data_IF_137555601016
#
_entry.id   IF_137555601016
#
_cell.length_a   1.000
_cell.length_b   1.000
_cell.length_c   1.000
_cell.angle_alpha   90.00
_cell.angle_beta   90.00
_cell.angle_gamma   90.00
#
_symmetry.space_group_name_H-M   'P 1'
#
loop_
_entity.id
_entity.type
_entity.pdbx_description
1 polymer ?
#
# COMPACT_ATOMS: atom_id res chain seq x y z
N UNK A 1 -45.98 1.91 -30.77
CA UNK A 1 -44.87 1.55 -30.08
C UNK A 1 -44.13 0.22 -29.56
N UNK A 2 -42.81 0.25 -29.74
CA UNK A 2 -41.90 1.47 -29.20
C UNK A 2 -40.33 1.28 -30.50
N UNK A 3 -39.63 2.78 -30.15
CA UNK A 3 -38.50 2.87 -31.09
C UNK A 3 -37.03 2.41 -30.38
N UNK A 4 -36.45 2.03 -31.24
CA UNK A 4 -35.21 1.22 -30.99
C UNK A 4 -33.89 2.28 -30.90
N UNK A 5 -33.03 2.33 -29.89
CA UNK A 5 -32.07 3.52 -30.13
C UNK A 5 -30.74 2.09 -30.30
N UNK A 6 -30.46 2.08 -31.40
CA UNK A 6 -29.36 1.53 -31.17
C UNK A 6 -27.93 2.41 -31.76
N UNK A 7 -27.74 2.99 -30.93
CA UNK A 7 -26.21 4.17 -31.27
C UNK A 7 -25.25 2.84 -31.54
N UNK A 8 -24.80 2.76 -32.86
CA UNK A 8 -23.61 2.13 -33.39
C UNK A 8 -22.53 2.63 -33.31
N UNK A 9 -21.17 2.40 -32.75
CA UNK A 9 -19.92 2.37 -32.71
C UNK A 9 -19.48 3.81 -34.10
N UNK A 10 -18.82 4.79 -32.95
CA UNK A 10 -17.78 5.36 -34.19
C UNK A 10 -16.72 4.40 -35.00
N UNK A 11 -16.25 4.45 -36.45
CA UNK A 11 -15.86 3.65 -37.27
C UNK A 11 -14.26 4.60 -36.64
N UNK A 12 -13.69 3.60 -36.59
CA UNK A 12 -12.01 4.16 -36.67
C UNK A 12 -10.67 2.79 -36.68
N UNK A 13 -10.45 3.79 -38.20
CA UNK A 13 -9.80 2.64 -38.97
C UNK A 13 -8.91 1.90 -38.58
N UNK A 14 -8.89 0.47 -39.32
CA UNK A 14 -8.18 -1.08 -39.31
C UNK A 14 -6.78 -0.27 -40.31
N UNK A 15 -5.45 -0.01 -39.69
CA UNK A 15 -4.42 -0.23 -40.16
C UNK A 15 -4.51 -1.40 -40.79
N UNK A 16 -4.04 -1.87 -41.74
CA UNK A 16 -3.37 -3.00 -42.68
C UNK A 16 -2.01 -3.07 -42.25
N UNK A 17 -1.64 -4.25 -41.39
CA UNK A 17 -0.02 -4.88 -41.17
C UNK A 17 -0.08 -6.28 -41.57
N UNK A 18 -0.50 -6.86 -42.46
CA UNK A 18 0.24 -8.41 -42.67
C UNK A 18 1.31 -8.28 -42.55
N UNK A 19 1.74 -9.20 -41.70
CA UNK A 19 2.93 -10.96 -41.78
C UNK A 19 3.07 -11.70 -40.20
N UNK A 20 2.72 -12.57 -40.50
CA UNK A 20 3.88 -13.38 -39.67
C UNK A 20 3.67 -13.58 -38.09
N UNK A 21 3.62 -15.03 -37.82
CA UNK A 21 4.37 -15.17 -36.67
C UNK A 21 3.71 -15.00 -35.07
N UNK A 22 3.03 -16.42 -34.70
CA UNK A 22 2.91 -16.58 -33.06
C UNK A 22 1.73 -15.77 -32.36
N UNK A 23 0.65 -16.64 -32.62
CA UNK A 23 -0.07 -15.89 -31.37
C UNK A 23 0.17 -16.41 -29.66
N UNK A 24 1.58 -15.68 -29.28
CA UNK A 24 1.48 -15.87 -27.61
C UNK A 24 0.27 -15.13 -27.11
N UNK A 25 0.04 -16.41 -26.60
CA UNK A 25 -0.84 -16.27 -25.34
C UNK A 25 -0.46 -15.87 -23.88
N UNK A 26 -0.96 -14.80 -23.85
CA UNK A 26 -0.26 -13.74 -22.95
C UNK A 26 -1.84 -13.69 -21.66
N UNK A 27 -1.55 -14.68 -21.32
CA UNK A 27 -1.85 -15.20 -19.93
C UNK A 27 -1.07 -13.92 -18.84
N UNK A 28 -2.16 -12.81 -18.94
CA UNK A 28 -1.98 -11.91 -17.68
C UNK A 28 -1.97 -12.19 -16.45
N UNK A 29 -1.24 -12.76 -15.67
CA UNK A 29 -1.40 -13.24 -14.38
C UNK A 29 -1.67 -12.13 -13.68
N UNK A 30 -2.83 -11.82 -12.59
CA UNK A 30 -3.07 -10.33 -11.92
C UNK A 30 -1.00 -10.12 -11.30
N UNK A 31 -1.05 -9.03 -11.86
CA UNK A 31 0.08 -8.61 -11.10
C UNK A 31 -0.41 -7.43 -10.21
N UNK A 32 -0.16 -8.34 -8.68
CA UNK A 32 -0.65 -7.52 -7.70
C UNK A 32 0.41 -6.37 -7.15
N UNK A 33 0.08 -4.93 -7.43
CA UNK A 33 1.00 -3.80 -7.56
C UNK A 33 1.70 -4.28 -6.17
N UNK A 34 3.10 -3.66 -6.91
CA UNK A 34 4.30 -4.15 -5.57
C UNK A 34 3.80 -3.53 -4.35
N UNK A 35 3.93 -4.26 -3.51
CA UNK A 35 3.56 -3.11 -1.82
C UNK A 35 4.26 -2.36 -1.85
N UNK A 36 4.13 -1.27 -1.63
CA UNK A 36 5.01 -0.27 -1.06
C UNK A 36 6.20 -0.33 -0.14
N UNK A 37 7.43 -0.42 -0.49
CA UNK A 37 8.48 -0.45 0.34
C UNK A 37 8.74 0.77 0.73
N UNK A 38 8.34 1.17 2.22
CA UNK A 38 8.43 2.54 2.73
C UNK A 38 9.73 2.62 3.57
N UNK A 39 10.63 3.20 2.62
CA UNK A 39 11.88 4.01 2.57
C UNK A 39 11.98 4.38 4.01
N UNK A 40 13.05 4.48 4.74
CA UNK A 40 13.58 3.97 6.13
C UNK A 40 13.62 5.70 7.00
N UNK A 41 12.77 5.89 7.65
CA UNK A 41 12.52 7.39 8.41
C UNK A 41 11.21 7.71 7.67
N UNK A 42 10.53 7.29 6.80
CA UNK A 42 9.13 7.22 6.19
C UNK A 42 8.05 6.99 7.83
N UNK A 43 7.57 8.23 7.34
CA UNK A 43 6.39 7.98 8.54
C UNK A 43 5.24 6.61 8.08
N UNK A 44 5.29 5.75 9.00
CA UNK A 44 4.23 4.87 8.56
C UNK A 44 2.57 4.90 8.07
N UNK A 45 2.05 4.17 7.97
CA UNK A 45 0.54 4.37 7.20
C UNK A 45 -0.48 4.79 8.18
N UNK A 46 -0.87 5.59 7.72
CA UNK A 46 -2.07 6.05 9.25
C UNK A 46 -2.80 4.84 10.21
N UNK A 47 -3.08 4.02 9.15
CA UNK A 47 -3.38 2.59 10.39
C UNK A 47 -2.25 2.37 11.23
N UNK A 48 -1.27 2.02 10.28
CA UNK A 48 -0.04 1.69 11.57
C UNK A 48 0.53 3.01 12.69
N UNK A 49 -0.08 4.60 12.59
CA UNK A 49 0.03 5.64 13.45
C UNK A 49 -1.27 4.92 14.23
N UNK A 50 -2.28 4.78 14.02
CA UNK A 50 -3.33 4.18 15.24
C UNK A 50 -3.22 3.33 15.69
N UNK A 51 -2.45 2.29 14.98
CA UNK A 51 -2.03 1.05 16.26
C UNK A 51 -1.03 1.11 17.07
N UNK A 52 0.35 2.42 16.92
CA UNK A 52 1.03 2.82 17.70
C UNK A 52 0.52 3.17 19.66
N UNK A 53 -0.53 4.51 18.44
CA UNK A 53 -1.77 5.27 19.25
C UNK A 53 -2.07 4.19 20.71
N UNK A 54 -2.88 3.14 19.87
CA UNK A 54 -3.34 2.17 20.81
C UNK A 54 -2.54 1.29 21.53
N UNK A 55 -1.53 0.99 21.45
CA UNK A 55 -0.19 -0.50 22.42
C UNK A 55 0.11 0.87 22.92
N UNK A 56 0.59 1.96 23.20
CA UNK A 56 1.20 2.79 24.06
C UNK A 56 0.10 3.17 24.70
N UNK A 57 -1.31 3.36 24.53
CA UNK A 57 -2.35 2.81 25.65
C UNK A 57 -2.14 1.86 26.22
N UNK A 58 -2.43 0.68 25.81
CA UNK A 58 -2.12 -0.55 26.17
C UNK A 58 -0.79 -0.82 27.16
N UNK A 59 0.32 -0.36 26.71
CA UNK A 59 1.80 -0.88 27.33
C UNK A 59 1.12 0.19 28.92
N UNK A 60 1.35 1.39 28.43
CA UNK A 60 0.77 2.14 29.39
C UNK A 60 -0.02 1.85 30.78
N UNK A 61 -0.92 1.38 30.74
CA UNK A 61 -1.51 0.95 31.51
C UNK A 61 -1.50 -0.38 32.04
N UNK A 62 -1.22 -1.70 31.37
CA UNK A 62 -0.20 -3.08 31.71
C UNK A 62 1.27 -2.47 32.58
N UNK A 63 1.97 -1.49 32.60
CA UNK A 63 3.72 -1.09 33.06
C UNK A 63 3.05 -0.35 34.05
N UNK A 64 1.87 0.40 34.25
CA UNK A 64 2.02 1.49 34.97
C UNK A 64 2.35 3.21 35.06
N UNK A 65 2.73 2.85 33.78
CA UNK A 65 3.73 4.06 33.09
C UNK A 65 2.20 4.69 31.86
N UNK A 66 2.86 5.86 31.73
CA UNK A 66 2.03 6.56 31.10
C UNK A 66 2.37 6.09 29.33
N UNK A 67 1.52 6.89 28.55
CA UNK A 67 1.36 6.44 26.63
C UNK A 67 2.33 7.32 26.14
N UNK A 68 2.50 8.76 26.78
CA UNK A 68 3.61 9.14 26.45
C UNK A 68 5.03 8.63 26.63
N UNK A 69 5.38 7.85 27.45
CA UNK A 69 6.59 7.49 27.87
C UNK A 69 6.58 5.58 26.94
N UNK A 70 5.64 4.74 26.84
CA UNK A 70 5.46 3.92 25.96
C UNK A 70 5.64 3.86 24.25
N UNK A 71 5.89 5.44 23.79
CA UNK A 71 5.47 5.78 22.32
C UNK A 71 6.69 5.14 21.57
N UNK A 72 7.70 5.18 21.96
CA UNK A 72 8.69 4.59 20.97
C UNK A 72 8.81 3.51 21.14
N UNK A 73 8.33 3.11 22.52
CA UNK A 73 8.42 1.00 22.04
C UNK A 73 7.79 0.60 21.16
N UNK A 74 6.36 1.17 21.52
CA UNK A 74 5.31 0.87 20.40
C UNK A 74 5.29 1.36 19.01
N UNK A 75 5.88 2.46 18.58
CA UNK A 75 6.52 2.32 17.71
C UNK A 75 7.40 1.82 17.22
N UNK A 76 8.98 1.56 17.68
CA UNK A 76 9.05 0.25 17.40
C UNK A 76 8.83 -1.46 17.06
N UNK A 77 7.70 -1.42 17.70
CA UNK A 77 6.98 -2.58 17.46
C UNK A 77 6.00 -2.29 15.65
N UNK A 78 5.18 -1.48 15.94
CA UNK A 78 4.25 -1.78 14.80
C UNK A 78 4.99 -0.74 13.46
N UNK A 79 6.27 -0.10 13.46
CA UNK A 79 6.78 0.73 12.50
C UNK A 79 8.24 0.64 12.50
N UNK A 80 9.15 -0.66 12.60
CA UNK A 80 10.36 -0.78 12.46
C UNK A 80 11.28 0.13 11.62
N UNK A 81 10.75 0.47 10.29
CA UNK A 81 11.84 0.45 9.19
C UNK A 81 11.53 2.59 9.89
N UNK A 82 10.07 3.19 10.31
CA UNK A 82 10.09 4.56 10.73
C UNK A 82 11.01 4.75 12.01
N UNK A 83 11.97 3.58 12.72
CA UNK A 83 12.33 3.92 14.50
C UNK A 83 13.64 3.58 13.85
N UNK A 84 14.39 4.54 13.55
CA UNK A 84 15.93 4.39 13.83
C UNK A 84 16.26 4.66 14.92
N UNK A 85 16.77 3.81 15.40
CA UNK A 85 17.46 4.08 17.19
C UNK A 85 18.25 5.25 17.70
N UNK A 86 18.24 5.18 18.81
CA UNK A 86 19.21 6.03 19.95
C UNK A 86 20.58 4.37 19.51
N UNK A 87 20.96 4.99 18.35
CA UNK A 87 22.19 3.99 18.12
C UNK A 87 23.74 5.00 18.02
N UNK A 88 24.37 5.23 18.84
CA UNK A 88 24.95 5.59 19.30
C UNK A 88 24.96 7.02 20.39
N UNK A 89 24.68 7.29 21.11
CA UNK A 89 25.13 8.62 22.19
C UNK A 89 25.21 7.71 23.85
N UNK A 90 26.11 6.90 24.09
CA UNK A 90 26.72 6.34 25.20
C UNK A 90 28.07 7.61 25.79
#
# INVERSE_FOLDING_TARGET
MPLNLGGEAAFSQQGRHTAGGQAVSIYILPIEPPQPNPSAGQPGTLGEQFMVVSLSLYLGERRGTDAKTEWDDARRLVIPHASKGREGKR
#
